data_IF_811790438398
#
_entry.id   IF_811790438398
#
_cell.length_a   1.000
_cell.length_b   1.000
_cell.length_c   1.000
_cell.angle_alpha   90.00
_cell.angle_beta   90.00
_cell.angle_gamma   90.00
#
_symmetry.space_group_name_H-M   'P 1'
#
loop_
_entity.id
_entity.type
_entity.pdbx_description
1 polymer ?
#
# COMPACT_ATOMS: atom_id res chain seq x y z
N UNK A 1 33.61 1.89 29.24
CA UNK A 1 31.81 1.85 30.12
C UNK A 1 31.19 0.55 31.12
N UNK A 2 30.48 1.66 31.45
CA UNK A 2 29.66 0.71 32.81
C UNK A 2 29.29 -0.90 31.98
N UNK A 3 29.88 -1.94 32.27
CA UNK A 3 28.64 -3.04 31.76
C UNK A 3 27.79 -2.91 32.49
N UNK A 4 27.28 -2.47 33.42
CA UNK A 4 25.87 -2.71 34.26
C UNK A 4 24.94 -1.22 33.69
N UNK A 5 25.66 -0.25 33.57
CA UNK A 5 24.61 0.59 33.01
C UNK A 5 23.95 0.27 31.58
N UNK A 6 24.86 -0.41 31.03
CA UNK A 6 24.37 -0.29 29.44
C UNK A 6 23.18 -1.35 28.84
N UNK A 7 22.63 -1.99 29.79
CA UNK A 7 21.41 -2.34 29.87
C UNK A 7 20.23 -2.06 29.95
N UNK A 8 20.25 -0.48 30.90
CA UNK A 8 19.34 -0.02 31.93
C UNK A 8 17.97 0.54 30.60
N UNK A 9 18.80 0.75 29.21
CA UNK A 9 17.87 1.39 28.37
C UNK A 9 17.84 1.43 26.71
N UNK A 10 17.61 0.55 25.90
CA UNK A 10 17.57 0.33 24.85
C UNK A 10 18.01 1.53 23.65
N UNK A 11 17.10 2.92 24.07
CA UNK A 11 17.33 3.74 23.22
C UNK A 11 18.66 4.37 23.32
N UNK A 12 19.28 4.37 24.59
CA UNK A 12 20.29 4.91 25.04
C UNK A 12 21.75 4.46 24.57
N UNK A 13 21.24 2.95 24.59
CA UNK A 13 22.35 2.41 23.75
C UNK A 13 22.69 2.52 22.43
N UNK A 14 21.18 2.65 21.73
CA UNK A 14 21.71 2.37 20.24
C UNK A 14 22.15 3.84 19.88
N UNK A 15 21.84 5.22 20.56
CA UNK A 15 22.07 6.54 20.32
C UNK A 15 23.96 6.21 20.38
N UNK A 16 23.93 5.57 21.33
CA UNK A 16 25.83 5.55 21.39
C UNK A 16 26.31 4.88 20.52
N UNK A 17 25.53 3.86 19.82
CA UNK A 17 26.40 2.88 18.67
C UNK A 17 26.25 3.89 17.77
N UNK A 18 25.79 4.61 17.36
CA UNK A 18 25.70 5.77 16.29
C UNK A 18 26.50 6.72 16.30
N UNK A 19 26.57 6.93 17.50
CA UNK A 19 27.93 8.61 18.03
C UNK A 19 29.10 7.44 17.52
N UNK A 20 29.46 6.00 18.18
CA UNK A 20 30.76 5.68 18.21
C UNK A 20 31.33 5.37 16.23
N UNK A 21 29.77 6.14 15.42
CA UNK A 21 29.68 5.25 13.89
C UNK A 21 29.57 3.73 13.08
N UNK A 22 28.95 3.44 14.07
CA UNK A 22 27.71 1.99 13.95
C UNK A 22 26.86 2.80 12.88
N UNK A 23 27.20 1.99 11.57
CA UNK A 23 25.81 2.13 10.08
C UNK A 23 25.25 1.13 9.80
N UNK A 24 23.71 0.99 9.98
CA UNK A 24 22.90 0.42 9.71
C UNK A 24 23.00 -0.31 8.32
N UNK A 25 23.18 0.57 7.47
CA UNK A 25 23.35 0.51 5.95
C UNK A 25 24.72 -0.53 6.09
N UNK A 26 25.29 -1.07 6.99
CA UNK A 26 26.42 -1.97 7.05
C UNK A 26 25.69 -3.56 7.44
N UNK A 27 24.46 -3.19 7.93
CA UNK A 27 23.81 -4.73 8.67
C UNK A 27 23.61 -5.20 7.77
N UNK A 28 23.87 -6.45 7.32
CA UNK A 28 23.27 -7.59 6.38
C UNK A 28 21.77 -7.80 6.63
N UNK A 29 21.06 -7.94 5.57
CA UNK A 29 19.78 -8.54 5.69
C UNK A 29 19.80 -9.99 5.79
N UNK A 30 18.79 -10.24 6.37
CA UNK A 30 18.59 -12.05 6.57
C UNK A 30 18.73 -13.03 5.23
N UNK A 31 18.76 -12.23 3.85
CA UNK A 31 18.72 -12.66 2.67
C UNK A 31 20.38 -12.67 2.29
N UNK A 32 20.91 -11.50 2.35
CA UNK A 32 22.35 -11.03 2.52
C UNK A 32 23.21 -12.33 3.04
N UNK A 33 23.07 -12.37 4.52
CA UNK A 33 23.96 -13.47 5.37
C UNK A 33 23.58 -15.19 4.84
N UNK A 34 22.18 -15.52 4.71
CA UNK A 34 22.10 -16.41 3.86
C UNK A 34 23.25 -16.91 2.41
N UNK A 35 22.66 -15.71 1.81
CA UNK A 35 23.81 -16.07 0.35
C UNK A 35 25.05 -16.23 0.37
N UNK A 36 25.61 -15.04 1.76
CA UNK A 36 27.26 -15.67 1.82
C UNK A 36 27.23 -17.07 2.50
N UNK A 37 26.44 -17.53 3.41
CA UNK A 37 27.02 -19.05 3.84
C UNK A 37 26.88 -19.73 2.96
N UNK A 38 25.74 -19.46 1.94
CA UNK A 38 25.71 -20.53 -0.01
C UNK A 38 26.66 -20.47 0.01
N UNK A 39 27.33 -19.13 -0.88
CA UNK A 39 28.20 -18.65 -1.48
C UNK A 39 29.64 -19.56 -0.77
N UNK A 40 29.93 -19.34 0.43
CA UNK A 40 31.14 -19.94 1.57
C UNK A 40 31.20 -21.24 1.30
N UNK A 41 30.09 -21.91 1.31
CA UNK A 41 29.96 -23.50 1.20
C UNK A 41 30.05 -23.77 0.13
N UNK A 42 29.65 -23.19 -1.33
CA UNK A 42 30.01 -23.56 -2.57
C UNK A 42 31.72 -23.22 -2.83
N UNK A 43 32.24 -21.98 -2.58
CA UNK A 43 33.83 -22.19 -2.09
C UNK A 43 34.56 -23.06 -1.25
N UNK A 44 34.36 -23.06 -0.02
CA UNK A 44 34.76 -24.20 0.67
C UNK A 44 34.63 -25.50 -0.29
N UNK A 45 34.01 -25.98 -1.02
CA UNK A 45 33.32 -26.77 -1.48
C UNK A 45 34.54 -27.07 -3.36
N UNK A 46 34.61 -25.68 -3.95
CA UNK A 46 34.92 -25.60 -5.19
C UNK A 46 36.74 -25.94 -4.83
N UNK A 47 36.91 -25.49 -3.65
CA UNK A 47 38.85 -25.74 -2.88
C UNK A 47 39.16 -27.30 -3.28
N UNK A 48 37.74 -27.91 -3.51
CA UNK A 48 38.72 -29.78 -3.35
C UNK A 48 38.70 -29.79 -5.02
N UNK A 49 37.74 -28.88 -5.83
CA UNK A 49 37.78 -29.24 -7.30
C UNK A 49 38.21 -27.95 -8.25
N UNK A 50 39.37 -27.38 -8.73
CA UNK A 50 39.34 -26.46 -9.45
C UNK A 50 38.94 -26.60 -10.80
N UNK A 51 38.87 -25.30 -11.25
CA UNK A 51 38.16 -25.31 -12.83
C UNK A 51 36.79 -24.73 -13.22
N UNK A 52 36.66 -23.06 -13.40
CA UNK A 52 35.76 -22.89 -14.71
C UNK A 52 34.47 -23.33 -14.48
N UNK A 53 33.23 -21.86 -14.99
CA UNK A 53 33.88 -20.33 -15.52
C UNK A 53 32.35 -19.72 -15.66
N UNK A 54 31.99 -18.59 -15.67
CA UNK A 54 30.75 -17.75 -15.48
C UNK A 54 30.13 -17.37 -16.85
N UNK A 55 29.24 -17.83 -17.36
CA UNK A 55 28.43 -17.00 -18.65
C UNK A 55 27.57 -15.79 -18.34
N UNK A 56 27.56 -14.70 -19.37
CA UNK A 56 27.04 -13.49 -19.13
C UNK A 56 25.53 -13.69 -19.56
N UNK A 57 25.06 -12.55 -18.50
CA UNK A 57 23.58 -12.25 -18.49
C UNK A 57 22.99 -11.59 -19.64
N UNK A 58 21.75 -11.80 -20.56
CA UNK A 58 21.06 -10.88 -20.95
C UNK A 58 20.23 -9.55 -20.67
N UNK A 59 20.52 -8.81 -21.91
CA UNK A 59 19.62 -7.44 -21.63
C UNK A 59 18.22 -7.38 -21.75
N UNK A 60 18.25 -6.15 -20.30
CA UNK A 60 17.08 -5.59 -19.81
C UNK A 60 16.16 -5.08 -20.78
N UNK A 61 14.73 -5.85 -21.07
CA UNK A 61 13.62 -5.37 -22.21
C UNK A 61 12.90 -4.15 -20.92
N UNK A 62 12.50 -3.14 -21.59
CA UNK A 62 11.66 -2.28 -20.49
C UNK A 62 10.23 -3.36 -20.40
N UNK A 63 9.51 -3.34 -19.33
CA UNK A 63 8.58 -3.82 -18.50
C UNK A 63 6.96 -3.42 -19.49
N UNK A 64 6.91 -4.38 -20.18
CA UNK A 64 5.57 -4.14 -21.32
C UNK A 64 4.64 -4.80 -20.11
N UNK A 65 3.44 -4.43 -19.51
CA UNK A 65 2.47 -4.98 -19.01
C UNK A 65 2.47 -6.37 -18.87
N UNK A 66 2.21 -7.17 -18.52
CA UNK A 66 2.41 -8.71 -18.10
C UNK A 66 0.53 -8.69 -18.43
N UNK A 67 0.39 -9.73 -19.29
CA UNK A 67 -1.12 -10.39 -19.58
C UNK A 67 -1.78 -10.10 -18.34
N UNK A 68 -1.50 -10.45 -17.27
CA UNK A 68 -1.98 -10.83 -15.55
C UNK A 68 -2.77 -9.11 -15.02
N UNK A 69 -1.65 -7.87 -15.56
CA UNK A 69 -1.76 -6.77 -15.17
C UNK A 69 -2.69 -6.34 -16.02
N UNK A 70 -2.93 -6.74 -17.24
CA UNK A 70 -4.34 -6.05 -18.05
C UNK A 70 -5.87 -6.95 -17.86
N UNK A 71 -5.44 -7.85 -17.34
CA UNK A 71 -6.76 -8.81 -16.72
C UNK A 71 -7.73 -7.93 -15.94
N UNK A 72 -6.04 -7.89 -14.52
CA UNK A 72 -6.44 -6.84 -13.54
C UNK A 72 -7.13 -5.46 -13.46
N UNK A 73 -6.56 -4.89 -14.50
CA UNK A 73 -7.06 -3.47 -15.01
C UNK A 73 -8.58 -3.68 -15.80
N UNK A 74 -8.93 -5.03 -16.71
CA UNK A 74 -10.37 -4.65 -16.80
C UNK A 74 -11.30 -4.91 -16.18
N UNK A 75 -10.67 -5.87 -14.99
CA UNK A 75 -11.72 -6.15 -13.68
C UNK A 75 -12.16 -4.96 -13.01
N UNK A 76 -11.09 -3.93 -12.74
CA UNK A 76 -11.21 -2.68 -12.29
C UNK A 76 -12.24 -1.49 -12.51
N UNK A 77 -11.90 -1.95 -14.08
CA UNK A 77 -12.67 -0.50 -14.65
C UNK A 77 -13.89 -1.29 -15.04
N UNK A 78 -14.06 -2.73 -15.06
CA UNK A 78 -15.54 -3.02 -15.02
C UNK A 78 -15.87 -3.00 -13.52
N UNK A 79 -15.14 -2.99 -12.38
CA UNK A 79 -15.99 -2.81 -10.76
C UNK A 79 -16.22 -1.23 -10.90
N UNK A 80 -15.82 0.03 -11.62
CA UNK A 80 -16.01 1.11 -11.19
C UNK A 80 -17.04 2.00 -12.00
N UNK A 81 -17.43 0.61 -13.47
CA UNK A 81 -18.46 1.18 -13.87
C UNK A 81 -19.87 0.39 -13.22
N UNK A 82 -19.58 -0.41 -12.83
CA UNK A 82 -20.48 -0.86 -11.78
C UNK A 82 -21.41 -0.13 -10.67
N UNK A 83 -20.34 0.67 -10.02
CA UNK A 83 -20.49 1.38 -8.80
C UNK A 83 -21.28 2.79 -9.23
N UNK A 84 -20.60 2.95 -10.56
CA UNK A 84 -21.35 4.41 -10.48
C UNK A 84 -22.82 4.02 -11.22
N UNK A 85 -22.97 3.09 -11.85
CA UNK A 85 -24.34 2.90 -12.61
C UNK A 85 -25.34 2.33 -11.57
N UNK A 86 -25.04 2.19 -10.04
CA UNK A 86 -25.94 1.79 -8.61
C UNK A 86 -26.15 3.40 -8.22
N UNK A 87 -25.07 4.28 -7.96
CA UNK A 87 -25.20 5.48 -7.50
C UNK A 87 -25.79 6.50 -8.37
N UNK A 88 -25.89 6.36 -9.77
CA UNK A 88 -26.60 7.02 -10.46
C UNK A 88 -28.11 6.98 -10.67
N UNK A 89 -28.73 5.78 -9.84
CA UNK A 89 -30.08 5.33 -9.36
C UNK A 89 -30.56 6.47 -7.51
N UNK A 90 -29.09 6.28 -6.76
CA UNK A 90 -29.14 7.07 -5.75
C UNK A 90 -29.61 8.73 -5.58
N UNK A 91 -28.61 9.00 -6.56
CA UNK A 91 -28.79 10.17 -6.99
C UNK A 91 -30.33 10.66 -7.23
N UNK A 92 -30.97 10.16 -7.68
CA UNK A 92 -32.37 10.55 -8.28
C UNK A 92 -33.07 10.54 -6.36
N UNK A 93 -32.67 10.31 -6.17
CA UNK A 93 -33.36 10.16 -4.20
C UNK A 93 -32.98 11.55 -3.43
N UNK A 94 -31.55 12.47 -3.91
CA UNK A 94 -31.48 13.24 -3.39
C UNK A 94 -32.20 13.99 -2.90
N UNK A 95 -32.24 15.03 -2.04
CA UNK A 95 -33.00 16.37 -2.17
C UNK A 95 -32.61 17.08 -3.27
N UNK A 96 -33.23 17.63 -3.60
CA UNK A 96 -33.52 18.88 -4.56
C UNK A 96 -32.76 20.04 -4.39
N UNK A 97 -31.91 20.22 -5.29
CA UNK A 97 -30.74 21.85 -5.12
C UNK A 97 -32.13 23.00 -5.11
N UNK A 98 -32.29 23.89 -3.99
CA UNK A 98 -33.12 25.13 -3.98
C UNK A 98 -33.14 26.16 -4.79
N UNK A 99 -34.16 26.10 -5.56
CA UNK A 99 -34.13 27.36 -6.29
C UNK A 99 -33.93 28.64 -6.11
N UNK A 100 -33.91 28.84 -4.61
CA UNK A 100 -33.77 30.12 -3.95
C UNK A 100 -32.12 30.48 -3.74
N UNK A 101 -31.78 31.55 -4.40
CA UNK A 101 -30.00 32.12 -4.52
C UNK A 101 -29.34 32.36 -3.39
N UNK A 102 -30.88 33.36 -2.53
CA UNK A 102 -30.61 33.60 -1.56
C UNK A 102 -29.61 32.64 -0.27
N UNK A 103 -28.15 33.38 -0.04
CA UNK A 103 -27.03 32.37 0.76
C UNK A 103 -27.85 33.02 2.17
N UNK A 104 -28.63 33.66 2.75
CA UNK A 104 -29.31 33.86 3.73
C UNK A 104 -30.50 33.37 4.17
N UNK A 105 -31.49 32.99 3.60
CA UNK A 105 -32.49 31.77 3.95
C UNK A 105 -32.19 30.89 4.06
N UNK A 106 -32.96 30.79 5.27
CA UNK A 106 -33.15 29.79 6.64
C UNK A 106 -33.10 28.38 5.76
N UNK A 107 -34.55 28.01 5.20
CA UNK A 107 -34.72 26.75 4.20
C UNK A 107 -33.93 26.38 3.14
N UNK A 108 -33.51 27.35 2.34
CA UNK A 108 -32.33 26.93 1.60
C UNK A 108 -31.23 26.71 2.15
N UNK A 109 -30.49 26.94 3.02
CA UNK A 109 -29.55 26.71 3.54
C UNK A 109 -29.31 25.47 4.27
N UNK A 110 -30.76 24.76 4.49
CA UNK A 110 -30.88 23.59 5.20
C UNK A 110 -31.02 22.51 4.03
N UNK A 111 -31.67 23.26 3.15
CA UNK A 111 -31.63 22.09 2.22
C UNK A 111 -30.31 21.61 1.08
N UNK A 112 -29.88 22.62 0.96
CA UNK A 112 -28.12 22.64 0.51
C UNK A 112 -27.19 21.90 0.98
N UNK A 113 -27.51 21.65 2.70
CA UNK A 113 -26.57 20.73 3.75
C UNK A 113 -26.99 19.31 3.36
N UNK A 114 -28.29 18.89 3.30
CA UNK A 114 -28.87 17.95 2.85
C UNK A 114 -28.53 17.40 1.72
N UNK A 115 -28.70 18.23 0.35
CA UNK A 115 -27.94 17.91 -0.53
C UNK A 115 -26.56 17.51 -0.42
N UNK A 116 -25.99 18.27 -0.08
CA UNK A 116 -24.49 17.73 0.04
C UNK A 116 -24.35 16.76 0.86
N UNK A 117 -24.85 16.73 1.92
CA UNK A 117 -25.14 15.46 3.14
C UNK A 117 -25.21 14.09 2.11
N UNK A 118 -26.28 14.06 1.88
CA UNK A 118 -26.98 12.82 1.11
C UNK A 118 -25.86 12.48 -0.40
N UNK A 119 -25.32 13.10 -0.73
CA UNK A 119 -24.68 13.10 -1.73
C UNK A 119 -22.71 12.55 -1.65
N UNK A 120 -22.83 13.10 0.01
CA UNK A 120 -21.57 12.32 0.36
C UNK A 120 -22.12 10.66 0.72
N UNK A 121 -23.10 10.71 1.92
CA UNK A 121 -23.33 9.21 1.67
C UNK A 121 -23.03 8.37 0.35
N UNK A 122 -23.59 8.69 -0.26
CA UNK A 122 -23.58 8.08 -1.34
C UNK A 122 -22.37 7.68 -1.81
N UNK A 123 -21.56 8.89 -2.09
CA UNK A 123 -20.18 8.80 -2.90
C UNK A 123 -19.44 7.96 -1.68
N UNK A 124 -19.90 7.64 -0.05
CA UNK A 124 -18.77 7.27 0.57
C UNK A 124 -19.12 5.70 0.47
N UNK A 125 -20.25 5.33 0.23
CA UNK A 125 -21.06 4.00 -0.12
C UNK A 125 -20.40 3.10 -1.43
N UNK A 126 -20.34 3.96 -2.51
CA UNK A 126 -19.50 4.12 -3.98
C UNK A 126 -18.01 3.61 -3.08
N UNK A 127 -17.55 4.31 -2.53
CA UNK A 127 -15.91 3.64 -2.32
C UNK A 127 -15.84 2.49 -1.45
N UNK A 128 -16.94 2.07 -0.76
CA UNK A 128 -16.59 0.88 0.08
C UNK A 128 -17.23 -0.30 -1.06
N UNK A 129 -17.72 0.36 -1.90
CA UNK A 129 -18.35 -1.10 -2.68
C UNK A 129 -17.24 -1.66 -3.85
N UNK A 130 -16.91 -0.19 -4.18
CA UNK A 130 -15.43 -0.07 -5.06
C UNK A 130 -14.67 -1.02 -4.40
N UNK A 131 -14.06 -0.65 -3.26
CA UNK A 131 -12.93 -1.14 -2.66
C UNK A 131 -13.17 -2.52 -2.45
N UNK A 132 -14.13 -2.72 -1.80
CA UNK A 132 -14.71 -4.36 -1.56
C UNK A 132 -14.44 -5.64 -3.06
N UNK A 133 -14.71 -4.79 -4.17
CA UNK A 133 -14.54 -5.36 -5.26
C UNK A 133 -12.71 -5.76 -6.02
N UNK A 134 -11.72 -4.75 -5.03
CA UNK A 134 -10.26 -4.89 -5.27
C UNK A 134 -9.95 -6.39 -5.08
N UNK A 135 -9.01 -7.10 -6.07
CA UNK A 135 -8.52 -8.49 -5.14
C UNK A 135 -8.11 -7.88 -4.40
N UNK A 136 -8.03 -8.71 -3.28
CA UNK A 136 -7.19 -9.24 -2.13
C UNK A 136 -7.61 -8.25 -0.94
N UNK A 137 -8.49 -7.25 -1.00
CA UNK A 137 -9.27 -6.00 -0.12
C UNK A 137 -10.09 -6.71 0.85
N UNK A 138 -10.59 -7.82 0.34
CA UNK A 138 -11.48 -8.79 1.58
C UNK A 138 -10.86 -9.60 2.27
N UNK A 139 -9.14 -9.82 2.15
CA UNK A 139 -8.63 -11.07 2.52
C UNK A 139 -7.93 -10.15 3.64
N UNK A 140 -7.73 -8.73 3.69
CA UNK A 140 -7.17 -7.77 4.91
C UNK A 140 -7.96 -8.18 6.20
N UNK A 141 -7.43 -7.83 6.97
CA UNK A 141 -8.27 -7.21 8.72
C UNK A 141 -9.01 -7.10 8.49
N UNK A 142 -9.90 -6.67 9.61
CA UNK A 142 -11.19 -5.67 9.43
C UNK A 142 -10.70 -4.34 9.74
N UNK A 143 -9.75 -3.72 10.48
CA UNK A 143 -8.79 -3.11 11.21
C UNK A 143 -8.14 -2.49 10.02
N UNK A 144 -7.67 -2.91 9.32
CA UNK A 144 -6.86 -2.72 8.17
C UNK A 144 -7.45 -2.23 6.69
N UNK A 145 -9.19 -2.98 6.70
CA UNK A 145 -10.14 -2.46 5.70
C UNK A 145 -10.44 -1.06 5.79
N UNK A 146 -10.83 -0.79 6.95
CA UNK A 146 -11.09 0.52 7.71
C UNK A 146 -10.02 1.46 7.48
N UNK A 147 -9.18 1.54 7.97
CA UNK A 147 -7.70 2.19 7.37
C UNK A 147 -7.29 2.87 6.63
N UNK A 148 -7.97 1.83 5.20
CA UNK A 148 -7.67 2.05 3.72
C UNK A 148 -8.59 2.55 3.27
N UNK A 149 -9.88 3.03 3.94
CA UNK A 149 -11.14 3.81 3.58
C UNK A 149 -10.70 5.31 3.74
#
# INVERSE_FOLDING_TARGET
>A
MDTYMRRKCQECRLRKCYEAGMREQCVLSEEQIQLKKLKKQEDDQARMIAVRQNPPSPPSIPPKMTPEQLVMIEKLVAAQQQCNQRSFTDRLKVTPWPQISDPLHREARQQRFAHFTELAIISVQEIVDFAKQLPGFLELTREDQIALL
#
